data_IF_510888812307
#
_entry.id   IF_510888812307
#
_cell.length_a   1.000
_cell.length_b   1.000
_cell.length_c   1.000
_cell.angle_alpha   90.00
_cell.angle_beta   90.00
_cell.angle_gamma   90.00
#
_symmetry.space_group_name_H-M   'P 1'
#
loop_
_entity.id
_entity.type
_entity.pdbx_description
1 polymer ?
#
# COMPACT_ATOMS: atom_id res chain seq x y z
N UNK A 1 30.24 14.81 12.17
CA UNK A 1 30.07 13.67 11.14
C UNK A 1 28.68 13.70 11.12
N UNK A 2 27.94 13.63 10.21
CA UNK A 2 26.21 13.16 10.64
C UNK A 2 25.96 11.58 10.32
N UNK A 3 25.63 10.86 10.90
CA UNK A 3 25.59 9.36 10.27
C UNK A 3 24.27 10.24 9.51
N UNK A 4 24.17 9.49 8.63
CA UNK A 4 23.09 9.64 7.37
C UNK A 4 21.91 8.59 7.98
N UNK A 5 20.96 9.49 8.90
CA UNK A 5 19.97 8.71 9.44
C UNK A 5 19.40 7.98 8.29
N UNK A 6 19.13 6.53 7.94
CA UNK A 6 18.70 6.32 7.00
C UNK A 6 16.81 5.94 7.61
N UNK A 7 16.46 6.95 7.18
CA UNK A 7 14.96 6.81 7.55
C UNK A 7 14.06 5.81 7.05
N UNK A 8 13.08 5.73 8.33
CA UNK A 8 11.68 4.37 7.81
C UNK A 8 10.73 5.01 7.13
N UNK A 9 10.92 5.25 5.81
CA UNK A 9 10.14 5.95 5.07
C UNK A 9 9.47 4.96 3.82
N UNK A 10 8.92 5.20 3.02
CA UNK A 10 7.54 4.13 2.38
C UNK A 10 8.40 3.17 1.66
N UNK A 11 9.96 3.17 1.38
CA UNK A 11 10.52 2.06 0.57
C UNK A 11 10.30 0.70 1.52
N UNK A 12 10.72 1.25 3.01
CA UNK A 12 11.21 0.25 3.95
C UNK A 12 9.93 -0.02 5.26
N UNK A 13 8.90 0.42 4.55
CA UNK A 13 7.08 -0.14 5.39
C UNK A 13 6.87 -1.04 4.29
N UNK A 14 7.25 -0.35 2.80
CA UNK A 14 6.57 -1.66 2.05
C UNK A 14 7.54 -2.70 1.89
N UNK A 15 8.53 -2.71 1.90
CA UNK A 15 9.76 -4.00 2.33
C UNK A 15 9.42 -4.71 3.55
N UNK A 16 9.24 -4.26 4.31
CA UNK A 16 8.35 -4.67 5.69
C UNK A 16 6.89 -5.63 5.24
N UNK A 17 6.49 -4.73 5.29
CA UNK A 17 4.82 -5.04 4.71
C UNK A 17 4.81 -6.50 3.95
N UNK A 18 5.23 -6.21 2.89
CA UNK A 18 5.77 -7.33 1.80
C UNK A 18 6.30 -8.61 1.99
N UNK A 19 7.31 -8.54 3.46
CA UNK A 19 8.12 -9.84 3.59
C UNK A 19 6.29 -10.59 4.45
N UNK A 20 5.69 -9.46 5.04
CA UNK A 20 4.76 -10.10 5.89
C UNK A 20 3.57 -10.83 5.12
N UNK A 21 3.77 -10.02 4.07
CA UNK A 21 2.21 -10.79 3.11
C UNK A 21 2.21 -12.08 2.37
N UNK A 22 4.19 -11.60 1.86
CA UNK A 22 4.93 -13.30 1.25
C UNK A 22 4.69 -14.57 2.16
N UNK A 23 4.97 -14.59 3.74
CA UNK A 23 4.96 -14.75 4.38
C UNK A 23 3.35 -15.80 4.89
N UNK A 24 2.65 -15.13 4.88
CA UNK A 24 1.03 -15.64 4.24
C UNK A 24 -0.06 -16.30 2.93
N UNK A 25 1.48 -16.54 2.37
CA UNK A 25 1.05 -16.99 1.05
C UNK A 25 0.51 -16.02 -0.26
N UNK A 26 0.57 -14.64 0.08
CA UNK A 26 -0.32 -13.81 -0.70
C UNK A 26 0.90 -13.46 -1.97
N UNK A 27 0.22 -12.93 -3.01
CA UNK A 27 0.61 -12.10 -3.98
C UNK A 27 0.65 -11.12 -3.77
N UNK A 28 1.76 -9.99 -3.76
CA UNK A 28 1.71 -8.89 -4.00
C UNK A 28 2.49 -8.09 -4.95
N UNK A 29 2.00 -6.77 -4.97
CA UNK A 29 2.26 -5.81 -5.87
C UNK A 29 2.32 -4.37 -6.12
N UNK A 30 3.23 -3.53 -5.97
CA UNK A 30 3.92 -2.35 -5.71
C UNK A 30 4.03 -1.89 -6.81
N UNK A 31 3.58 -0.22 -5.89
CA UNK A 31 3.78 0.93 -6.99
C UNK A 31 3.00 1.22 -8.04
N UNK A 32 1.47 1.05 -8.16
CA UNK A 32 1.18 1.42 -9.47
C UNK A 32 0.69 3.00 -9.97
N UNK A 33 1.51 3.76 -10.34
CA UNK A 33 2.09 4.37 -11.13
C UNK A 33 0.47 4.64 -11.92
N UNK A 34 -0.08 6.19 -12.25
CA UNK A 34 -1.14 6.82 -13.09
C UNK A 34 -1.35 6.29 -14.10
N UNK A 35 -2.45 5.36 -15.27
CA UNK A 35 -2.10 5.28 -16.36
C UNK A 35 -1.73 3.99 -16.91
N UNK A 36 -1.58 3.05 -15.77
CA UNK A 36 -1.13 2.09 -16.16
C UNK A 36 -1.92 1.31 -17.46
N UNK A 37 -1.41 1.42 -17.97
CA UNK A 37 -1.71 1.10 -19.96
C UNK A 37 -0.88 -0.71 -19.68
N UNK A 38 -1.42 -1.06 -19.32
CA UNK A 38 -1.14 -2.44 -19.59
C UNK A 38 -0.67 -3.04 -20.65
N UNK A 39 0.69 -3.07 -20.40
CA UNK A 39 1.62 -3.55 -22.09
C UNK A 39 1.14 -4.45 -22.95
N UNK A 40 0.29 -5.14 -22.66
CA UNK A 40 -0.19 -6.18 -23.84
C UNK A 40 -1.53 -5.16 -24.76
N UNK A 41 -0.73 -4.94 -25.89
CA UNK A 41 -1.55 -4.16 -26.96
C UNK A 41 -3.12 -4.80 -27.42
N UNK A 42 -3.45 -6.09 -27.18
CA UNK A 42 -4.25 -6.98 -27.87
C UNK A 42 -5.47 -7.08 -27.15
N UNK A 43 -5.50 -6.01 -25.10
CA UNK A 43 -6.27 -5.57 -24.42
C UNK A 43 -7.18 -4.45 -24.87
N UNK A 44 -8.44 -4.73 -25.33
CA UNK A 44 -9.09 -3.10 -25.20
C UNK A 44 -8.83 -2.35 -23.90
N UNK A 45 -8.70 -3.15 -22.73
CA UNK A 45 -8.91 -2.49 -21.50
C UNK A 45 -7.96 -2.43 -20.67
N UNK A 46 -7.73 -1.24 -19.94
CA UNK A 46 -6.64 -0.81 -18.94
C UNK A 46 -7.40 -0.57 -17.85
N UNK A 47 -6.21 -0.83 -16.67
CA UNK A 47 -6.23 -0.07 -15.28
C UNK A 47 -5.92 1.44 -14.89
N UNK A 48 -7.05 1.68 -14.29
CA UNK A 48 -6.81 3.58 -14.14
C UNK A 48 -6.73 3.59 -12.56
N UNK A 49 -5.58 4.65 -12.03
CA UNK A 49 -5.43 4.62 -10.95
C UNK A 49 -4.90 6.06 -10.37
N UNK A 50 -6.04 6.80 -9.78
CA UNK A 50 -5.95 8.06 -9.09
C UNK A 50 -6.31 8.34 -8.15
N UNK A 51 -5.63 7.76 -6.52
CA UNK A 51 -4.45 8.36 -6.48
C UNK A 51 -3.45 6.89 -7.10
N UNK A 52 -2.10 7.26 -6.85
CA UNK A 52 -1.98 5.56 -7.13
C UNK A 52 -1.51 5.09 -6.25
N UNK A 53 -1.35 3.74 -6.06
CA UNK A 53 -1.52 2.18 -5.66
C UNK A 53 -0.06 2.21 -5.08
N UNK A 54 0.22 1.93 -3.24
CA UNK A 54 1.36 1.60 -3.32
C UNK A 54 1.32 0.18 -3.04
N UNK A 55 0.37 -0.53 -2.38
CA UNK A 55 0.72 -2.03 -2.15
C UNK A 55 -0.78 -2.67 -2.61
N UNK A 56 -0.69 -3.34 -3.27
CA UNK A 56 -2.13 -4.53 -3.66
C UNK A 56 -1.71 -5.78 -2.94
N UNK A 57 -2.10 -6.80 -2.41
CA UNK A 57 -2.29 -7.71 -1.63
C UNK A 57 -3.51 -8.79 -1.93
N UNK A 58 -3.28 -10.17 -2.52
CA UNK A 58 -3.94 -10.93 -3.52
C UNK A 58 -3.70 -11.95 -2.19
N UNK A 59 -5.00 -12.36 -1.54
CA UNK A 59 -4.52 -13.32 -0.63
C UNK A 59 -5.14 -14.59 -0.96
N UNK A 60 -4.59 -15.83 -0.58
CA UNK A 60 -4.97 -17.05 -1.28
C UNK A 60 -6.72 -17.16 -0.97
N UNK A 61 -7.40 -16.79 -0.77
CA UNK A 61 -8.48 -16.81 -0.40
C UNK A 61 -9.38 -16.23 -1.56
N UNK A 62 -8.40 -15.31 -2.07
CA UNK A 62 -9.46 -14.39 -3.70
C UNK A 62 -9.36 -13.20 -2.91
N UNK A 63 -9.51 -12.54 -1.49
CA UNK A 63 -9.55 -11.31 -1.17
C UNK A 63 -8.38 -10.28 -1.61
N UNK A 64 -8.49 -9.11 -1.80
CA UNK A 64 -7.99 -8.21 -2.26
C UNK A 64 -7.62 -7.37 -1.34
N UNK A 65 -6.52 -6.58 -1.23
CA UNK A 65 -6.41 -5.65 -0.02
C UNK A 65 -5.51 -4.51 -0.50
N UNK A 66 -6.20 -3.04 -0.07
CA UNK A 66 -5.40 -2.31 -0.82
C UNK A 66 -4.64 -1.29 0.20
N UNK A 67 -3.39 -1.01 0.19
CA UNK A 67 -2.44 -0.79 1.52
C UNK A 67 -1.81 0.91 0.90
N UNK A 68 -2.75 2.22 1.68
CA UNK A 68 -1.66 3.16 1.02
C UNK A 68 -1.26 3.35 2.23
N UNK A 69 0.34 3.72 1.93
CA UNK A 69 1.46 3.63 3.02
C UNK A 69 2.41 5.05 3.33
N UNK A 70 2.64 5.80 4.44
CA UNK A 70 3.06 6.87 4.88
C UNK A 70 4.09 6.51 5.65
N UNK A 71 5.55 7.29 5.04
CA UNK A 71 6.87 6.91 5.64
C UNK A 71 7.37 7.61 6.02
N UNK A 72 8.35 8.23 7.28
CA UNK A 72 9.20 9.16 8.62
C UNK A 72 9.74 9.81 6.82
N UNK A 73 9.44 11.13 7.11
CA UNK A 73 10.28 11.96 6.52
C UNK A 73 11.58 12.98 6.77
N UNK A 74 12.34 13.26 6.89
CA UNK A 74 13.67 14.18 7.01
C UNK A 74 13.32 15.53 7.59
N UNK A 75 13.03 15.92 9.10
CA UNK A 75 12.69 17.28 9.22
C UNK A 75 13.76 18.34 8.74
N UNK A 76 13.65 19.75 8.86
CA UNK A 76 14.74 20.53 8.38
C UNK A 76 15.76 20.91 10.14
N UNK A 77 15.12 20.22 11.30
CA UNK A 77 15.86 19.78 12.62
C UNK A 77 17.03 18.37 12.05
N UNK A 78 16.98 17.69 10.95
CA UNK A 78 17.84 16.24 11.16
C UNK A 78 16.95 15.31 11.46
N UNK A 79 15.75 15.71 12.11
CA UNK A 79 15.35 14.03 13.06
C UNK A 79 14.14 13.82 12.33
N UNK A 80 13.76 12.28 12.07
CA UNK A 80 12.80 11.72 11.57
C UNK A 80 11.31 12.45 12.48
N UNK A 81 10.86 12.99 10.96
CA UNK A 81 9.16 12.91 10.96
C UNK A 81 8.36 11.89 10.46
N UNK A 82 7.43 11.62 11.93
CA UNK A 82 6.69 10.51 11.63
C UNK A 82 5.58 10.69 10.97
N UNK A 83 4.71 10.92 9.75
CA UNK A 83 3.34 11.04 9.17
C UNK A 83 2.61 10.69 9.82
N UNK A 84 1.51 12.02 10.21
CA UNK A 84 0.05 11.69 11.10
C UNK A 84 -0.65 10.71 10.44
N UNK A 85 -1.93 9.93 10.99
CA UNK A 85 -2.66 9.43 10.14
C UNK A 85 -3.68 10.17 9.22
N UNK A 86 -4.15 11.45 9.36
CA UNK A 86 -4.61 12.28 8.51
C UNK A 86 -4.15 12.38 7.18
N UNK A 87 -2.92 12.23 6.90
CA UNK A 87 -1.65 12.15 6.03
C UNK A 87 -2.07 11.51 4.94
N UNK A 88 -3.22 10.08 4.87
CA UNK A 88 -3.01 9.41 4.18
C UNK A 88 -4.43 9.18 4.07
N UNK A 89 -5.50 9.37 4.91
CA UNK A 89 -6.33 9.14 5.21
C UNK A 89 -7.33 9.67 3.64
N UNK A 90 -7.03 10.25 2.97
CA UNK A 90 -7.86 11.15 1.72
C UNK A 90 -7.67 10.22 0.85
N UNK A 91 -5.99 9.84 0.63
CA UNK A 91 -5.40 8.58 -0.41
C UNK A 91 -6.12 7.06 -0.05
N UNK A 92 -6.18 6.80 1.05
CA UNK A 92 -6.77 5.48 1.51
C UNK A 92 -8.54 5.20 0.73
N UNK A 93 -9.20 6.48 1.40
CA UNK A 93 -10.51 6.45 1.23
C UNK A 93 -10.80 6.61 -0.25
N UNK A 94 -9.82 7.07 -1.44
CA UNK A 94 -10.32 6.86 -2.78
C UNK A 94 -9.72 5.85 -3.61
N UNK A 95 -8.83 4.84 -2.59
CA UNK A 95 -8.54 3.43 -3.01
C UNK A 95 -10.22 2.58 -3.23
N UNK A 96 -11.09 2.97 -2.24
CA UNK A 96 -12.46 1.96 -2.26
C UNK A 96 -12.78 2.01 -3.69
N UNK A 97 -12.55 3.34 -4.25
CA UNK A 97 -12.92 2.94 -5.91
C UNK A 97 -11.96 2.33 -6.87
N UNK A 98 -11.14 1.82 -6.34
CA UNK A 98 -9.67 1.53 -7.28
C UNK A 98 -9.55 0.11 -7.45
N UNK A 99 -8.52 -0.57 -8.77
CA UNK A 99 -8.39 0.55 -9.67
C UNK A 99 -9.57 0.40 -10.55
N UNK A 100 -9.80 1.56 -11.64
CA UNK A 100 -10.99 1.67 -12.25
C UNK A 100 -10.74 0.93 -13.58
N UNK A 101 -11.54 0.26 -13.54
CA UNK A 101 -10.83 -0.50 -14.87
C UNK A 101 -11.95 -0.01 -16.52
N UNK A 102 -11.48 0.33 -17.65
CA UNK A 102 -12.03 1.50 -18.08
C UNK A 102 -11.43 0.46 -19.60
N UNK A 103 -12.27 0.78 -20.72
CA UNK A 103 -12.31 0.79 -22.22
C UNK A 103 -12.20 1.78 -22.62
N UNK A 104 -11.85 2.46 -23.63
CA UNK A 104 -11.23 4.81 -24.00
C UNK A 104 -11.31 4.98 -22.55
N UNK A 105 -12.32 5.78 -22.84
CA UNK A 105 -13.00 6.71 -21.57
C UNK A 105 -13.89 6.38 -20.72
N UNK A 106 -14.60 5.32 -20.95
CA UNK A 106 -15.56 5.00 -20.39
C UNK A 106 -14.96 3.47 -19.14
N UNK A 107 -15.79 3.69 -18.12
CA UNK A 107 -15.64 2.64 -16.91
C UNK A 107 -16.56 1.70 -17.11
N UNK A 108 -15.83 0.22 -17.23
CA UNK A 108 -16.52 -1.05 -17.54
C UNK A 108 -17.65 -1.16 -16.52
N UNK A 109 -16.85 -0.67 -15.08
CA UNK A 109 -17.55 -1.54 -14.13
C UNK A 109 -17.75 -0.07 -13.02
N UNK A 110 -18.96 0.14 -12.28
CA UNK A 110 -18.79 1.28 -11.49
C UNK A 110 -18.34 0.40 -9.64
N UNK A 111 -17.81 0.95 -8.98
CA UNK A 111 -16.84 0.78 -8.04
C UNK A 111 -15.66 -0.05 -8.05
N UNK A 112 -14.41 -0.52 -7.30
CA UNK A 112 -13.48 -0.36 -7.17
C UNK A 112 -13.17 -2.48 -6.49
N UNK A 113 -11.83 -2.70 -7.09
CA UNK A 113 -11.84 -4.25 -6.82
C UNK A 113 -11.19 -4.58 -5.42
N UNK A 114 -10.74 -4.22 -4.50
CA UNK A 114 -10.55 -4.02 -3.01
C UNK A 114 -11.63 -4.53 -2.01
N UNK A 115 -11.41 -5.78 -1.37
CA UNK A 115 -12.35 -6.07 -0.17
C UNK A 115 -12.23 -5.34 0.96
N UNK A 116 -10.81 -4.95 1.23
CA UNK A 116 -10.51 -3.96 2.52
C UNK A 116 -9.38 -2.90 2.05
N UNK A 117 -9.05 -1.59 2.37
CA UNK A 117 -8.43 -0.98 2.47
C UNK A 117 -7.74 -0.27 4.00
N UNK A 118 -6.15 -0.84 3.59
CA UNK A 118 -5.09 0.26 5.02
C UNK A 118 -4.81 1.23 4.67
N UNK A 119 -5.12 2.76 5.49
CA UNK A 119 -3.91 3.40 5.56
C UNK A 119 -2.45 2.59 6.74
N UNK A 120 -1.60 2.70 6.28
CA UNK A 120 -0.57 2.51 7.03
C UNK A 120 0.57 3.30 7.38
N UNK A 121 1.20 3.73 8.44
CA UNK A 121 1.93 4.91 9.07
C UNK A 121 2.84 4.29 9.57
N UNK A 122 4.13 5.04 9.02
CA UNK A 122 5.21 4.32 9.81
C UNK A 122 4.78 5.44 11.55
N UNK A 123 5.30 4.43 12.79
CA UNK A 123 5.56 5.11 14.01
C UNK A 123 7.09 5.14 14.31
N UNK A 124 7.57 5.82 14.99
CA UNK A 124 8.46 5.18 16.34
C UNK A 124 7.98 4.37 17.34
N UNK A 125 6.80 4.27 17.64
CA UNK A 125 5.97 3.30 18.97
C UNK A 125 4.57 3.23 18.30
N UNK A 126 4.07 1.90 18.58
CA UNK A 126 2.80 1.51 18.33
C UNK A 126 1.89 2.87 19.55
N UNK A 127 1.48 3.64 19.18
CA UNK A 127 0.40 4.53 19.87
C UNK A 127 0.22 5.33 18.82
N UNK A 128 -1.01 5.67 18.78
CA UNK A 128 -2.02 6.73 18.32
C UNK A 128 -2.60 7.70 19.45
N UNK A 129 -3.01 8.76 18.56
CA UNK A 129 -3.96 9.78 20.02
C UNK A 129 -5.44 9.35 19.69
N UNK A 130 -6.21 10.08 20.34
CA UNK A 130 -7.67 10.15 20.94
C UNK A 130 -7.98 11.16 19.53
N UNK A 131 -7.70 11.92 18.49
CA UNK A 131 -8.07 12.59 17.56
C UNK A 131 -7.69 11.99 16.17
N UNK A 132 -6.68 11.07 16.28
CA UNK A 132 -6.54 10.09 15.11
C UNK A 132 -7.52 9.17 14.67
N UNK A 133 -7.53 8.66 16.20
CA UNK A 133 -8.54 7.41 16.83
C UNK A 133 -10.16 7.60 16.20
N UNK A 134 -10.59 8.86 17.03
CA UNK A 134 -11.78 9.60 16.02
C UNK A 134 -12.15 9.54 14.46
N UNK A 135 -10.74 10.05 14.31
CA UNK A 135 -10.99 10.43 12.35
C UNK A 135 -11.36 9.10 12.02
N UNK A 136 -10.44 8.25 12.42
CA UNK A 136 -10.31 7.04 11.49
C UNK A 136 -10.88 6.16 11.57
N UNK A 137 -11.80 6.72 12.81
CA UNK A 137 -13.01 5.89 13.54
C UNK A 137 -14.57 6.01 12.37
N UNK A 138 -14.51 7.15 11.70
CA UNK A 138 -15.45 7.50 10.49
C UNK A 138 -15.47 7.41 9.40
N UNK A 139 -14.21 6.80 8.32
CA UNK A 139 -14.13 6.61 7.41
C UNK A 139 -14.31 5.23 7.28
N UNK A 140 -14.35 4.56 6.25
CA UNK A 140 -14.51 2.92 6.20
C UNK A 140 -13.28 2.44 5.78
N UNK A 141 -12.25 2.97 6.00
CA UNK A 141 -10.74 2.24 5.41
C UNK A 141 -10.29 1.52 7.33
N UNK A 142 -9.46 0.67 7.34
CA UNK A 142 -8.29 0.12 8.22
C UNK A 142 -7.04 1.27 8.51
N UNK A 143 -6.79 0.74 9.43
CA UNK A 143 -5.62 1.62 9.54
C UNK A 143 -4.47 0.70 10.70
N UNK A 144 -3.26 0.91 10.01
CA UNK A 144 -1.88 -0.23 10.86
C UNK A 144 -0.50 0.73 11.09
N UNK A 145 -0.32 0.60 12.07
CA UNK A 145 1.11 1.19 12.55
C UNK A 145 2.62 0.08 11.54
N UNK A 146 3.27 1.05 11.14
CA UNK A 146 4.79 -0.08 11.06
C UNK A 146 5.78 0.83 11.68
N UNK A 147 6.61 -0.61 12.32
CA UNK A 147 7.22 0.27 13.68
C UNK A 147 8.75 -0.35 12.87
N UNK A 148 9.68 0.63 13.26
CA UNK A 148 10.86 0.48 12.83
C UNK A 148 12.11 -1.13 12.82
N UNK A 149 11.56 -1.72 13.90
CA UNK A 149 11.97 -3.37 14.14
C UNK A 149 10.97 -4.06 12.86
N UNK A 150 10.27 -3.73 11.76
CA UNK A 150 9.42 -4.39 10.65
C UNK A 150 7.91 -4.81 11.18
N UNK A 151 7.81 -4.72 12.70
CA UNK A 151 6.86 -5.16 12.94
C UNK A 151 5.30 -3.75 12.59
N UNK A 152 4.03 -4.95 12.56
CA UNK A 152 3.06 -4.17 12.04
C UNK A 152 1.98 -4.31 13.18
N UNK A 153 1.61 -3.13 13.95
CA UNK A 153 0.06 -3.29 14.57
C UNK A 153 -1.16 -2.40 13.72
N UNK A 154 -2.13 -3.61 13.92
CA UNK A 154 -3.41 -2.87 13.53
C UNK A 154 -4.29 -2.18 14.39
N UNK A 155 -4.42 -0.97 14.25
CA UNK A 155 -5.12 0.25 15.11
C UNK A 155 -6.86 0.13 15.08
N UNK A 156 -7.25 -0.78 13.78
CA UNK A 156 -8.51 -0.93 13.34
C UNK A 156 -8.11 -1.59 11.73
N UNK A 157 -9.19 -2.32 12.11
CA UNK A 157 -9.80 -3.21 11.02
C UNK A 157 -10.28 -2.73 10.00
N UNK A 158 -9.59 -2.91 8.72
CA UNK A 158 -10.62 -2.67 7.81
C UNK A 158 -11.90 -3.00 7.79
N UNK A 159 -13.39 -2.14 7.55
CA UNK A 159 -14.32 -3.03 7.46
C UNK A 159 -14.64 -3.36 5.86
N UNK A 160 -15.82 -4.23 5.76
CA UNK A 160 -15.87 -4.53 4.01
C UNK A 160 -16.01 -3.45 3.48
N UNK A 161 -15.35 -3.06 2.22
CA UNK A 161 -15.42 -1.59 1.01
C UNK A 161 -17.09 -1.86 0.86
N UNK A 162 -17.62 -0.68 1.58
CA UNK A 162 -19.02 -0.25 0.71
C UNK A 162 -19.23 0.03 -1.05
N UNK A 163 -17.92 0.11 -1.49
CA UNK A 163 -18.59 0.72 -3.05
C UNK A 163 -18.02 -0.65 -4.35
N UNK A 164 -17.08 -2.09 -3.29
CA UNK A 164 -16.61 -2.88 -4.36
C UNK A 164 -17.72 -3.46 -5.09
N UNK A 165 -17.02 -3.42 -6.40
CA UNK A 165 -17.97 -4.10 -7.75
C UNK A 165 -16.87 -5.44 -7.80
N UNK A 166 -18.22 -6.87 -7.47
CA UNK A 166 -17.75 -8.44 -7.60
C UNK A 166 -17.29 -8.36 -9.00
N UNK A 167 -18.07 -8.35 -9.76
CA UNK A 167 -17.24 -7.68 -11.50
C UNK A 167 -16.20 -7.64 -11.83
N UNK A 168 -16.06 -6.21 -11.21
CA UNK A 168 -14.32 -5.38 -11.26
C UNK A 168 -13.41 -6.31 -10.76
N UNK A 169 -13.62 -7.19 -9.47
CA UNK A 169 -12.83 -7.94 -8.27
C UNK A 169 -12.51 -9.33 -8.97
N UNK A 170 -13.77 -10.02 -9.57
CA UNK A 170 -13.58 -11.17 -10.62
C UNK A 170 -12.65 -10.90 -11.68
N UNK A 171 -12.78 -9.70 -12.73
CA UNK A 171 -11.67 -9.68 -14.07
C UNK A 171 -10.61 -8.86 -13.46
N UNK A 172 -10.24 -8.50 -11.92
CA UNK A 172 -8.83 -8.10 -11.78
C UNK A 172 -8.19 -9.68 -11.17
N UNK A 173 -8.76 -10.21 -10.39
CA UNK A 173 -8.18 -11.63 -10.41
C UNK A 173 -8.17 -12.41 -11.49
N UNK A 174 -8.97 -12.79 -12.43
CA UNK A 174 -8.26 -13.26 -13.80
C UNK A 174 -7.22 -12.80 -14.73
N UNK A 175 -6.79 -11.55 -14.47
CA UNK A 175 -6.10 -10.70 -15.05
C UNK A 175 -4.85 -10.33 -14.28
N UNK A 176 -4.43 -11.08 -13.19
CA UNK A 176 -2.83 -10.69 -12.58
C UNK A 176 -1.86 -10.80 -13.50
N UNK A 177 -1.88 -11.74 -14.55
CA UNK A 177 -0.80 -11.58 -15.41
C UNK A 177 -0.71 -10.23 -16.26
N UNK A 178 -1.35 -9.25 -15.96
CA UNK A 178 -1.01 -7.85 -16.14
C UNK A 178 -0.03 -7.05 -15.59
N UNK A 179 0.41 -7.82 -14.06
CA UNK A 179 0.29 -6.92 -13.13
C UNK A 179 1.99 -7.61 -12.44
N UNK A 180 2.46 -8.44 -13.71
CA UNK A 180 4.03 -9.06 -13.24
C UNK A 180 4.73 -8.11 -13.28
N UNK A 181 4.74 -6.95 -14.09
CA UNK A 181 5.69 -5.82 -13.32
C UNK A 181 6.00 -5.10 -12.40
N UNK A 182 4.82 -5.10 -11.63
CA UNK A 182 4.76 -4.76 -10.10
C UNK A 182 5.01 -5.74 -9.09
N UNK A 183 4.77 -7.10 -9.83
CA UNK A 183 5.54 -8.44 -8.61
C UNK A 183 6.83 -8.40 -8.13
N UNK A 184 7.28 -9.03 -7.64
CA UNK A 184 8.65 -9.73 -6.99
C UNK A 184 9.72 -9.42 -8.05
N UNK A 185 9.32 -9.94 -9.13
CA UNK A 185 10.61 -10.50 -10.29
C UNK A 185 10.83 -8.74 -10.85
N UNK A 186 9.90 -7.28 -10.15
CA UNK A 186 9.87 -6.34 -10.98
C UNK A 186 10.91 -5.22 -10.58
N UNK A 187 11.03 -4.20 -11.32
CA UNK A 187 12.19 -2.98 -11.49
C UNK A 187 11.96 -2.70 -9.72
N UNK A 188 10.84 -2.20 -9.58
CA UNK A 188 10.12 -1.61 -8.60
C UNK A 188 10.39 -2.42 -7.30
N UNK A 189 10.45 -3.61 -7.31
CA UNK A 189 10.32 -4.11 -6.38
C UNK A 189 12.00 -4.28 -5.66
N UNK A 190 12.87 -4.71 -7.02
CA UNK A 190 14.32 -4.67 -6.75
C UNK A 190 14.79 -3.71 -5.69
N UNK A 191 14.22 -2.03 -6.23
CA UNK A 191 14.48 -0.77 -6.11
C UNK A 191 14.23 -0.99 -4.16
N UNK A 192 12.98 -0.81 -4.02
CA UNK A 192 12.36 -1.53 -2.56
C UNK A 192 12.80 -2.30 -2.02
N UNK A 193 13.36 -3.12 -1.93
CA UNK A 193 14.27 -4.25 -1.49
C UNK A 193 15.51 -3.62 -1.09
N UNK A 194 16.42 -3.00 -2.29
CA UNK A 194 17.68 -2.73 -2.27
C UNK A 194 17.61 -1.77 -0.44
N UNK A 195 16.49 -1.14 -0.75
CA UNK A 195 16.10 0.03 0.04
C UNK A 195 15.58 -0.17 1.20
N UNK A 196 15.01 -1.28 1.87
CA UNK A 196 14.76 -2.34 2.64
C UNK A 196 15.76 -2.41 3.64
N UNK A 197 16.64 -3.44 2.59
CA UNK A 197 17.02 -4.32 3.52
C UNK A 197 18.42 -3.42 3.85
N UNK A 198 18.77 -2.20 3.26
CA UNK A 198 19.48 -0.99 3.78
C UNK A 198 19.81 -0.37 4.91
N UNK A 199 17.77 -0.53 5.34
CA UNK A 199 17.62 -0.27 6.17
C UNK A 199 17.70 -1.07 7.48
N UNK A 200 16.96 -2.35 7.32
CA UNK A 200 17.15 -3.34 8.31
C UNK A 200 18.56 -4.01 8.79
N UNK A 201 19.23 -4.35 8.24
CA UNK A 201 20.46 -4.68 7.78
C UNK A 201 21.47 -3.59 9.31
N UNK A 202 21.28 -1.89 9.07
CA UNK A 202 21.65 -1.38 9.96
C UNK A 202 20.91 -1.00 11.30
N UNK A 203 19.66 -1.60 11.44
CA UNK A 203 18.84 -1.31 12.82
C UNK A 203 19.38 -2.82 13.35
N UNK A 204 19.61 -4.03 12.89
CA UNK A 204 20.03 -5.77 13.56
C UNK A 204 21.86 -5.22 13.85
N UNK A 205 22.38 -4.59 13.49
CA UNK A 205 23.83 -4.10 14.02
C UNK A 205 23.56 -3.08 15.34
N UNK A 206 22.99 -2.43 15.21
CA UNK A 206 22.92 -1.66 16.46
C UNK A 206 21.98 -2.39 17.81
N UNK A 207 21.12 -3.18 17.95
CA UNK A 207 20.74 -4.01 18.66
C UNK A 207 22.02 -5.02 19.39
#
# INVERSE_FOLDING_TARGET
MSENVRLFNEDAVAYALHGKCVASDSQVFLQFHHNLKIARSDRGWYYWCAPELDLIEVRPDGRVVGYELKGARQHKSGLPDFPAMYDGIGQAVAYLDLPTICEGQRRLFEGGVFDGVYLVCARERAKIDESERRVLGVVPIGGMLALPDGQFETVKEAPQNPIQNVGAKKHFLQNLDSLEKHGNSGRIFRRIKERGEAYFNRVVASL
#
